data_IF_749796323042
#
_entry.id   IF_749796323042
#
_cell.length_a   1.000
_cell.length_b   1.000
_cell.length_c   1.000
_cell.angle_alpha   90.00
_cell.angle_beta   90.00
_cell.angle_gamma   90.00
#
_symmetry.space_group_name_H-M   'P 1'
#
loop_
_entity.id
_entity.type
_entity.pdbx_description
1 polymer ?
#
# COMPACT_ATOMS: atom_id res chain seq x y z
N UNK A 1 -25.15 -15.61 -22.37
CA UNK A 1 -24.42 -14.02 -22.30
C UNK A 1 -23.71 -13.67 -21.23
N UNK A 2 -22.28 -13.27 -21.26
CA UNK A 2 -21.09 -13.06 -20.37
C UNK A 2 -21.72 -12.03 -19.59
N UNK A 3 -22.37 -12.36 -18.50
CA UNK A 3 -22.14 -10.78 -18.08
C UNK A 3 -21.31 -9.81 -17.54
N UNK A 4 -21.29 -8.66 -17.61
CA UNK A 4 -20.01 -7.88 -17.37
C UNK A 4 -20.29 -7.70 -16.21
N UNK A 5 -18.71 -8.04 -15.41
CA UNK A 5 -18.42 -8.07 -14.28
C UNK A 5 -18.24 -6.02 -14.39
N UNK A 6 -18.93 -5.42 -13.49
CA UNK A 6 -18.47 -4.20 -13.55
C UNK A 6 -17.49 -3.45 -12.64
N UNK A 7 -17.17 -2.89 -12.99
CA UNK A 7 -15.72 -1.96 -12.31
C UNK A 7 -15.77 -2.15 -10.89
N UNK A 8 -17.48 -2.19 -10.40
CA UNK A 8 -17.78 -2.19 -8.64
C UNK A 8 -17.08 -3.84 -7.94
N UNK A 9 -17.20 -4.75 -9.19
CA UNK A 9 -17.04 -6.36 -8.58
C UNK A 9 -15.82 -6.60 -8.54
N UNK A 10 -14.27 -6.02 -9.15
CA UNK A 10 -13.24 -5.82 -9.00
C UNK A 10 -12.46 -4.46 -8.41
N UNK A 11 -12.41 -4.16 -7.42
CA UNK A 11 -11.41 -3.03 -6.74
C UNK A 11 -12.52 -1.86 -7.10
N UNK A 12 -13.79 -1.48 -6.25
CA UNK A 12 -14.16 -0.63 -6.32
C UNK A 12 -13.59 0.57 -4.96
N UNK A 13 -14.43 1.58 -5.07
CA UNK A 13 -13.97 2.61 -4.16
C UNK A 13 -14.26 1.97 -2.57
N UNK A 14 -14.77 0.95 -2.35
CA UNK A 14 -15.14 0.28 -0.95
C UNK A 14 -13.65 -0.41 -1.18
N UNK A 15 -13.22 -1.24 -1.55
CA UNK A 15 -11.40 -1.74 -1.09
C UNK A 15 -10.68 -0.53 -1.60
N UNK A 16 -10.50 0.53 -2.02
CA UNK A 16 -9.86 1.95 -1.79
C UNK A 16 -9.83 2.43 -0.15
N UNK A 17 -10.78 2.27 0.22
CA UNK A 17 -11.18 2.70 1.14
C UNK A 17 -10.42 1.88 2.11
N UNK A 18 -11.00 0.63 2.38
CA UNK A 18 -10.56 -0.23 3.21
C UNK A 18 -9.31 -0.77 2.71
N UNK A 19 -8.15 -0.62 2.10
CA UNK A 19 -7.20 -0.64 1.99
C UNK A 19 -6.12 0.72 2.32
N UNK A 20 -6.67 1.94 2.58
CA UNK A 20 -6.50 3.58 3.26
C UNK A 20 -6.48 3.32 4.25
N UNK A 21 -8.28 2.37 5.10
CA UNK A 21 -7.78 2.33 6.68
C UNK A 21 -6.88 1.45 7.09
N UNK A 22 -6.51 0.63 6.54
CA UNK A 22 -5.71 -0.75 6.82
C UNK A 22 -3.81 0.39 7.04
N UNK A 23 -3.86 1.08 5.57
CA UNK A 23 -2.17 1.96 5.68
C UNK A 23 -2.23 2.77 6.67
N UNK A 24 -3.22 3.54 6.76
CA UNK A 24 -3.10 4.32 8.31
C UNK A 24 -3.08 3.27 9.14
N UNK A 25 -3.83 2.35 9.90
CA UNK A 25 -2.87 1.84 11.09
C UNK A 25 -2.30 1.49 11.41
N UNK A 26 -1.47 0.58 10.00
CA UNK A 26 0.03 -0.17 9.90
C UNK A 26 1.40 1.04 9.73
N UNK A 27 0.84 1.87 9.23
CA UNK A 27 1.81 3.30 9.23
C UNK A 27 2.11 3.82 10.66
N UNK A 28 1.19 4.38 11.56
CA UNK A 28 1.11 4.59 13.05
C UNK A 28 1.60 3.75 13.33
N UNK A 29 1.04 2.59 13.63
CA UNK A 29 1.69 1.17 14.54
C UNK A 29 2.93 1.15 14.18
N UNK A 30 3.90 1.18 12.87
CA UNK A 30 5.09 0.97 12.65
C UNK A 30 5.87 2.22 13.21
N UNK A 31 5.51 3.85 13.15
CA UNK A 31 6.01 4.53 13.21
C UNK A 31 6.18 4.59 15.01
N UNK A 32 5.04 4.40 15.55
CA UNK A 32 4.98 3.94 17.48
C UNK A 32 5.88 3.17 17.66
N UNK A 33 6.47 2.02 16.97
CA UNK A 33 7.63 0.95 17.05
C UNK A 33 8.78 1.58 16.79
N UNK A 34 8.58 2.34 15.67
CA UNK A 34 10.23 3.19 15.41
C UNK A 34 10.22 4.29 15.20
N UNK A 35 9.88 4.82 16.49
CA UNK A 35 9.81 6.81 16.53
C UNK A 35 11.16 7.37 15.87
N UNK A 36 12.25 6.59 15.66
CA UNK A 36 13.35 7.45 15.47
C UNK A 36 14.02 7.16 14.12
N UNK A 37 13.44 5.64 13.59
CA UNK A 37 13.95 5.14 12.56
C UNK A 37 13.49 5.50 11.59
N UNK A 38 14.50 6.31 10.35
CA UNK A 38 13.92 5.94 8.75
C UNK A 38 13.35 4.99 8.16
N UNK A 39 11.98 4.96 7.47
CA UNK A 39 11.65 3.65 6.76
C UNK A 39 12.44 3.43 5.43
N UNK A 40 12.97 2.37 5.40
CA UNK A 40 13.34 1.37 3.91
C UNK A 40 12.43 0.91 3.46
N UNK A 41 12.89 1.35 2.37
CA UNK A 41 11.85 0.88 1.04
C UNK A 41 10.72 -0.61 1.37
N UNK A 42 11.88 -1.67 1.77
CA UNK A 42 11.33 -2.63 1.86
C UNK A 42 10.30 -3.13 2.98
N UNK A 43 10.30 -1.90 4.18
CA UNK A 43 9.32 -1.88 5.20
C UNK A 43 7.84 -1.39 4.74
N UNK A 44 8.39 -0.34 4.06
CA UNK A 44 7.29 0.23 3.24
C UNK A 44 6.54 -0.51 2.45
N UNK A 45 7.04 -1.60 1.29
CA UNK A 45 6.42 -2.83 0.81
C UNK A 45 5.60 -3.71 1.32
N UNK A 46 6.45 -3.93 2.64
CA UNK A 46 5.57 -4.84 3.78
C UNK A 46 4.28 -4.66 4.08
N UNK A 47 4.28 -3.16 4.61
CA UNK A 47 3.02 -2.27 5.14
C UNK A 47 2.04 -2.56 3.93
N UNK A 48 2.24 -1.88 2.81
CA UNK A 48 1.41 -2.10 1.20
C UNK A 48 0.69 -3.48 1.04
N UNK A 49 1.80 -4.27 1.20
CA UNK A 49 1.34 -5.54 0.82
C UNK A 49 0.53 -5.98 1.23
N UNK A 50 0.93 -6.01 3.03
CA UNK A 50 -0.28 -6.12 4.23
C UNK A 50 -1.76 -5.68 4.27
N UNK A 51 -1.66 -4.19 3.66
CA UNK A 51 -2.72 -3.15 4.06
C UNK A 51 -3.97 -3.90 2.53
N UNK A 52 -2.89 -4.39 1.27
CA UNK A 52 -4.04 -5.02 0.46
C UNK A 52 -4.52 -5.98 1.09
N UNK A 53 -3.58 -7.43 1.36
CA UNK A 53 -4.37 -8.35 1.72
C UNK A 53 -5.28 -8.38 3.24
N UNK A 54 -5.29 -7.36 4.18
CA UNK A 54 -5.95 -7.19 5.15
C UNK A 54 -7.58 -6.87 4.25
N UNK A 55 -7.09 -6.15 3.33
CA UNK A 55 -8.31 -5.46 2.67
C UNK A 55 -8.94 -6.49 1.98
N UNK A 56 -8.76 -7.68 1.77
CA UNK A 56 -9.20 -8.50 1.13
C UNK A 56 -8.62 -9.58 -0.40
N UNK A 57 -7.66 -8.81 -0.51
CA UNK A 57 -6.61 -8.97 -2.09
C UNK A 57 -6.11 -9.79 -1.75
N UNK A 58 -5.74 -10.59 -2.71
CA UNK A 58 -4.69 -11.90 -2.79
C UNK A 58 -2.98 -11.55 -2.65
N UNK A 59 -2.27 -12.46 -1.92
CA UNK A 59 -0.92 -11.41 -1.33
C UNK A 59 -0.26 -11.76 -2.90
N UNK A 60 -0.41 -12.26 -4.02
CA UNK A 60 0.23 -12.68 -5.31
C UNK A 60 -0.26 -11.11 -6.12
N UNK A 61 -1.40 -11.35 -5.85
CA UNK A 61 -1.97 -9.78 -6.93
C UNK A 61 -1.27 -8.31 -5.97
N UNK A 62 -1.38 -8.77 -4.42
CA UNK A 62 -0.96 -7.63 -3.90
C UNK A 62 0.35 -7.04 -3.84
N UNK A 63 1.03 -7.97 -3.77
CA UNK A 63 2.85 -8.36 -4.16
C UNK A 63 3.25 -7.80 -5.77
N UNK A 64 2.33 -8.26 -6.92
CA UNK A 64 2.80 -7.81 -8.17
C UNK A 64 2.22 -6.32 -8.33
N UNK A 65 1.19 -5.75 -7.51
CA UNK A 65 0.65 -4.50 -7.59
C UNK A 65 1.90 -3.38 -6.99
N UNK A 66 2.06 -3.71 -6.12
CA UNK A 66 3.54 -3.16 -5.21
C UNK A 66 4.55 -3.01 -5.57
N UNK A 67 5.01 -4.06 -6.05
CA UNK A 67 6.09 -4.30 -7.21
C UNK A 67 6.49 -3.46 -8.28
N UNK A 68 5.05 -3.32 -9.39
CA UNK A 68 4.69 -2.62 -10.29
C UNK A 68 5.03 -0.94 -10.27
N UNK A 69 4.36 -0.70 -8.68
CA UNK A 69 4.52 0.81 -8.01
C UNK A 69 5.86 0.78 -8.27
N UNK A 70 6.70 0.66 -7.11
CA UNK A 70 8.13 0.45 -6.93
C UNK A 70 9.19 0.90 -8.05
N UNK A 71 8.50 -0.02 -9.19
CA UNK A 71 9.20 -0.14 -10.59
C UNK A 71 8.91 1.13 -11.60
N UNK A 72 7.74 1.66 -11.51
CA UNK A 72 7.49 3.09 -11.87
C UNK A 72 7.96 4.04 -11.00
N UNK A 73 7.69 4.20 -9.66
CA UNK A 73 8.73 4.83 -9.24
C UNK A 73 10.59 5.16 -9.08
N UNK A 74 10.92 4.34 -9.63
CA UNK A 74 12.47 4.24 -9.81
C UNK A 74 12.85 4.31 -11.31
N UNK A 75 11.74 4.19 -12.34
CA UNK A 75 11.86 4.72 -13.17
C UNK A 75 12.12 6.47 -13.63
N UNK A 76 11.11 6.65 -12.71
CA UNK A 76 10.64 8.61 -12.35
C UNK A 76 12.03 8.92 -11.84
N UNK A 77 12.86 8.34 -11.24
CA UNK A 77 13.84 8.74 -10.41
C UNK A 77 13.86 8.74 -9.24
N UNK A 78 12.66 8.38 -8.36
CA UNK A 78 12.69 8.21 -7.32
C UNK A 78 13.48 7.34 -6.57
N UNK A 79 14.46 7.77 -5.67
CA UNK A 79 15.87 7.43 -5.10
C UNK A 79 15.63 6.81 -3.19
N UNK A 80 14.69 7.13 -3.00
CA UNK A 80 14.53 7.14 -1.85
C UNK A 80 13.16 7.16 -1.27
N UNK A 81 12.34 7.08 -0.21
CA UNK A 81 11.02 7.39 0.45
C UNK A 81 11.20 8.30 1.29
N UNK A 82 11.34 9.82 1.46
CA UNK A 82 12.00 10.94 2.13
C UNK A 82 10.87 11.01 3.05
N UNK A 83 9.42 10.90 2.95
CA UNK A 83 8.34 11.01 3.98
C UNK A 83 7.57 9.73 4.40
N UNK A 84 7.41 9.39 5.30
CA UNK A 84 6.33 8.23 5.52
C UNK A 84 5.01 8.64 5.04
N UNK A 85 4.48 7.78 4.31
CA UNK A 85 3.12 8.31 3.85
C UNK A 85 2.35 7.75 5.10
N UNK A 86 0.88 9.15 5.29
CA UNK A 86 -0.22 8.78 6.66
C UNK A 86 0.78 8.75 7.69
N UNK A 87 1.20 9.50 8.01
CA UNK A 87 2.05 9.00 9.62
C UNK A 87 1.48 10.60 9.94
N UNK A 88 0.80 11.77 9.46
CA UNK A 88 0.76 12.98 10.17
C UNK A 88 2.06 13.93 10.14
N UNK A 89 3.08 13.62 10.03
CA UNK A 89 4.42 14.52 10.71
C UNK A 89 5.08 14.67 9.27
N UNK A 90 4.21 15.95 8.59
CA UNK A 90 5.33 16.53 7.19
C UNK A 90 5.75 17.37 7.88
#
# INVERSE_FOLDING_TARGET
MIGSISKDAVGGQSVHNAITGQQNSLYSAWRKANPLKQMEIGEMTNIEVKAMVNAGIPEDIATGWVVKGLEDMQTKGVKSIANIPWNGVN
#
